data_IF_663752054267
#
_entry.id   IF_663752054267
#
_cell.length_a   1.000
_cell.length_b   1.000
_cell.length_c   1.000
_cell.angle_alpha   90.00
_cell.angle_beta   90.00
_cell.angle_gamma   90.00
#
_symmetry.space_group_name_H-M   'P 1'
#
loop_
_entity.id
_entity.type
_entity.pdbx_description
1 polymer ?
#
# COMPACT_ATOMS: atom_id res chain seq x y z
N UNK A 1 -22.61 -8.78 17.40
CA UNK A 1 -22.43 -8.69 15.96
C UNK A 1 -22.42 -7.56 15.50
N UNK A 2 -21.09 -6.76 14.73
CA UNK A 2 -21.45 -4.98 13.91
C UNK A 2 -20.15 -5.66 13.07
N UNK A 3 -19.95 -6.09 12.27
CA UNK A 3 -18.77 -6.11 11.00
C UNK A 3 -19.99 -5.16 10.04
N UNK A 4 -19.69 -3.41 10.06
CA UNK A 4 -20.19 -2.93 9.14
C UNK A 4 -19.58 -3.01 7.69
N UNK A 5 -21.08 -3.01 6.97
CA UNK A 5 -21.01 -3.75 5.52
C UNK A 5 -20.27 -2.49 4.45
N UNK A 6 -19.37 -1.25 5.19
CA UNK A 6 -18.86 -0.62 4.64
C UNK A 6 -17.50 -0.62 4.05
N UNK A 7 -16.66 -1.41 5.23
CA UNK A 7 -15.39 -1.61 5.10
C UNK A 7 -14.64 -1.98 3.62
N UNK A 8 -15.33 -2.36 2.78
CA UNK A 8 -14.94 -3.15 1.23
C UNK A 8 -14.54 -1.93 0.14
N UNK A 9 -15.32 -0.89 0.53
CA UNK A 9 -15.03 0.05 -0.25
C UNK A 9 -13.50 1.31 -0.58
N UNK A 10 -13.36 1.38 1.01
CA UNK A 10 -12.40 2.17 1.51
C UNK A 10 -10.93 1.56 1.48
N UNK A 11 -10.55 0.18 0.80
CA UNK A 11 -9.93 -0.41 0.63
C UNK A 11 -8.25 0.37 0.09
N UNK A 12 -7.27 0.98 1.13
CA UNK A 12 -6.66 1.76 0.98
C UNK A 12 -5.84 1.26 0.03
N UNK A 13 -5.06 2.34 -0.84
CA UNK A 13 -4.14 1.80 -2.09
C UNK A 13 -2.98 1.10 -1.84
N UNK A 14 -2.04 1.38 -0.89
CA UNK A 14 -1.23 -0.21 -0.82
C UNK A 14 -1.65 -1.49 0.00
N UNK A 15 -2.44 -1.72 0.18
CA UNK A 15 -3.50 -2.53 0.21
C UNK A 15 -4.17 -3.58 -0.49
N UNK A 16 -4.38 -2.26 -1.74
CA UNK A 16 -4.77 -3.10 -2.93
C UNK A 16 -3.55 -3.25 -3.98
N UNK A 17 -2.62 -2.78 -3.83
CA UNK A 17 -1.32 -2.56 -3.79
C UNK A 17 -0.83 -4.07 -3.68
N UNK A 18 -0.56 -4.40 -2.99
CA UNK A 18 -0.04 -5.80 -2.18
C UNK A 18 -0.53 -6.85 -2.44
N UNK A 19 -2.33 -6.83 -2.10
CA UNK A 19 -2.98 -7.96 -2.60
C UNK A 19 -3.23 -7.97 -3.84
N UNK A 20 -2.24 -7.25 -4.94
CA UNK A 20 -2.64 -7.12 -6.96
C UNK A 20 -0.98 -7.60 -6.63
N UNK A 21 0.34 -7.03 -6.66
CA UNK A 21 1.39 -7.31 -6.19
C UNK A 21 2.00 -8.55 -5.39
N UNK A 22 1.75 -8.87 -4.66
CA UNK A 22 2.21 -9.55 -3.49
C UNK A 22 1.60 -10.72 -2.93
N UNK A 23 2.42 -11.88 -1.97
CA UNK A 23 1.60 -12.92 -1.52
C UNK A 23 2.08 -12.81 -0.60
N UNK A 24 2.73 -11.62 0.29
CA UNK A 24 3.40 -11.43 1.51
C UNK A 24 2.20 -10.99 2.47
N UNK A 25 2.00 -11.87 3.64
CA UNK A 25 1.04 -11.12 4.51
C UNK A 25 0.94 -9.54 5.32
N UNK A 26 0.43 -8.80 5.92
CA UNK A 26 0.74 -7.08 5.40
C UNK A 26 1.40 -7.21 6.80
N UNK A 27 1.98 -8.21 7.30
CA UNK A 27 3.01 -7.81 8.58
C UNK A 27 4.48 -8.21 7.78
N UNK A 28 4.83 -9.21 7.01
CA UNK A 28 5.95 -9.09 6.24
C UNK A 28 5.50 -8.43 5.25
N UNK A 29 4.84 -6.99 4.62
CA UNK A 29 4.91 -6.41 3.52
C UNK A 29 5.62 -5.29 4.35
N UNK A 30 4.87 -4.53 5.77
CA UNK A 30 5.37 -3.87 6.31
C UNK A 30 6.94 -4.10 6.82
N UNK A 31 7.41 -5.40 6.74
CA UNK A 31 8.65 -5.59 7.37
C UNK A 31 9.28 -5.09 6.09
N UNK A 32 9.17 -5.75 4.70
CA UNK A 32 9.61 -5.71 3.55
C UNK A 32 9.95 -4.12 3.09
N UNK A 33 8.99 -3.03 3.72
CA UNK A 33 9.04 -2.11 3.13
C UNK A 33 10.15 -1.45 4.01
N UNK A 34 10.38 -1.49 5.46
CA UNK A 34 11.63 -0.92 5.96
C UNK A 34 10.23 -0.47 7.54
N UNK A 35 8.66 -1.18 7.48
CA UNK A 35 7.75 -0.52 8.66
C UNK A 35 7.70 -0.94 9.34
N UNK A 36 7.13 -0.06 10.42
CA UNK A 36 6.56 -1.20 12.02
C UNK A 36 4.96 -1.70 11.62
N UNK A 37 4.96 -2.79 11.96
CA UNK A 37 3.75 -3.45 11.99
C UNK A 37 2.16 -2.49 12.48
N UNK A 38 2.70 -1.29 13.39
CA UNK A 38 1.66 -0.48 14.04
C UNK A 38 1.07 0.80 13.31
N UNK A 39 2.51 0.88 12.06
CA UNK A 39 2.38 2.21 11.54
C UNK A 39 1.79 1.85 10.08
N UNK A 40 1.67 0.47 9.54
CA UNK A 40 1.03 -0.29 8.86
C UNK A 40 -0.52 -0.43 9.46
N UNK A 41 -0.83 -1.00 10.24
CA UNK A 41 -2.17 -0.89 10.69
C UNK A 41 -2.63 0.14 10.68
N UNK A 42 -2.17 1.77 11.09
CA UNK A 42 -2.50 2.79 11.86
C UNK A 42 -2.88 3.31 10.02
N UNK A 43 -2.20 2.79 9.06
CA UNK A 43 -2.39 3.45 8.07
C UNK A 43 -3.81 2.59 7.29
N UNK A 44 -3.98 1.74 7.29
CA UNK A 44 -4.70 0.81 6.67
C UNK A 44 -6.27 1.08 7.70
N UNK A 45 -6.54 1.28 8.92
CA UNK A 45 -7.36 1.75 9.84
C UNK A 45 -7.98 3.32 9.06
N UNK A 46 -6.62 3.81 9.41
CA UNK A 46 -6.76 5.75 9.08
C UNK A 46 -7.27 6.14 8.00
N UNK A 47 -7.36 5.03 6.81
CA UNK A 47 -7.12 5.63 5.04
C UNK A 47 -6.38 6.62 5.01
N UNK A 48 -4.83 6.93 5.61
CA UNK A 48 -4.63 7.98 5.47
C UNK A 48 -3.36 7.43 4.22
N UNK A 49 -2.44 8.48 3.76
CA UNK A 49 -1.38 8.08 3.26
C UNK A 49 -0.05 8.37 4.12
N UNK A 50 0.82 7.34 4.66
CA UNK A 50 2.14 7.52 4.73
C UNK A 50 3.16 8.62 3.96
N UNK A 51 3.89 8.86 4.72
CA UNK A 51 4.65 9.75 5.15
C UNK A 51 6.09 8.70 4.61
N UNK A 52 6.43 8.23 3.88
CA UNK A 52 7.56 7.12 3.60
C UNK A 52 8.36 8.07 3.26
N UNK A 53 9.62 7.16 3.78
CA UNK A 53 10.74 8.21 3.47
C UNK A 53 11.09 7.84 2.29
N UNK A 54 12.65 8.45 1.95
CA UNK A 54 12.75 7.52 0.29
C UNK A 54 13.54 6.22 0.48
N UNK A 55 14.03 5.84 1.34
CA UNK A 55 14.49 4.49 1.23
C UNK A 55 13.34 3.58 1.59
N UNK A 56 11.65 3.95 2.46
CA UNK A 56 10.59 3.10 2.39
C UNK A 56 9.98 2.93 0.92
N UNK A 57 10.01 4.19 -0.21
CA UNK A 57 9.88 4.27 -1.08
C UNK A 57 10.71 3.67 -1.97
N UNK A 58 11.73 3.33 -1.77
CA UNK A 58 12.38 2.47 -3.09
C UNK A 58 12.40 1.16 -2.31
N UNK A 59 12.56 0.64 -1.16
CA UNK A 59 11.96 -0.84 -0.96
C UNK A 59 10.70 -0.93 -1.14
N UNK A 60 9.50 0.15 -1.29
CA UNK A 60 8.23 -0.08 -1.80
C UNK A 60 8.18 -0.37 -3.77
N UNK A 61 9.05 0.67 -4.16
CA UNK A 61 9.23 0.38 -5.46
C UNK A 61 9.75 -0.85 -5.87
N UNK A 62 10.82 -1.62 -5.03
CA UNK A 62 11.35 -2.65 -5.32
C UNK A 62 10.59 -4.03 -5.65
N UNK A 63 9.58 -4.07 -3.79
CA UNK A 63 8.99 -5.09 -3.30
C UNK A 63 7.72 -4.95 -4.51
N UNK A 64 7.03 -4.59 -4.66
CA UNK A 64 5.58 -4.22 -5.52
C UNK A 64 6.29 -4.29 -7.50
N UNK A 65 7.75 -4.24 -7.59
CA UNK A 65 7.97 -4.04 -9.49
C UNK A 65 7.53 -3.02 -9.92
N UNK A 66 7.42 -1.85 -9.40
CA UNK A 66 6.73 -0.17 -10.07
C UNK A 66 7.86 0.67 -9.56
N UNK A 67 8.26 1.86 -10.76
CA UNK A 67 8.76 3.00 -10.89
C UNK A 67 8.48 3.80 -9.23
N UNK A 68 9.10 4.94 -9.29
CA UNK A 68 8.81 5.50 -7.97
C UNK A 68 7.64 6.29 -8.93
N UNK A 69 7.87 6.93 -10.32
CA UNK A 69 6.44 8.24 -10.67
C UNK A 69 5.49 7.12 -10.83
N UNK A 70 5.19 6.10 -10.77
CA UNK A 70 4.28 5.30 -11.29
C UNK A 70 3.63 4.88 -9.77
N UNK A 71 4.52 4.82 -9.11
CA UNK A 71 4.12 4.23 -7.40
C UNK A 71 3.45 5.76 -6.94
N UNK A 72 4.39 6.46 -7.45
CA UNK A 72 3.61 8.10 -6.43
C UNK A 72 2.45 8.40 -7.41
N UNK A 73 1.97 8.33 -8.52
CA UNK A 73 0.97 8.77 -9.19
C UNK A 73 -0.36 8.08 -8.61
N UNK A 74 0.14 6.44 -8.58
CA UNK A 74 -0.93 5.73 -7.72
C UNK A 74 -1.19 5.93 -6.48
N UNK A 75 -0.50 6.58 -5.40
CA UNK A 75 -0.81 6.49 -4.24
C UNK A 75 -1.09 8.14 -4.20
N UNK A 76 -0.95 9.36 -5.08
CA UNK A 76 -1.46 10.45 -4.73
C UNK A 76 -2.91 10.43 -5.91
N UNK A 77 -3.90 9.14 -6.10
CA UNK A 77 -4.78 8.92 -6.85
C UNK A 77 -5.06 9.55 -8.28
N UNK A 78 -3.55 9.45 -9.02
CA UNK A 78 -3.61 9.78 -10.06
C UNK A 78 -3.73 8.79 -11.45
N UNK A 79 -3.68 7.74 -10.70
CA UNK A 79 -3.71 6.26 -11.44
C UNK A 79 -4.38 5.42 -10.81
N UNK A 80 -5.23 4.50 -11.25
CA UNK A 80 -6.06 3.38 -10.84
C UNK A 80 -5.29 1.88 -10.99
N UNK A 81 -5.01 1.28 -10.07
CA UNK A 81 -4.72 -0.31 -9.87
C UNK A 81 -4.03 -0.94 -11.53
N UNK A 82 -5.53 -0.53 -11.96
CA UNK A 82 -5.35 -1.70 -13.57
C UNK A 82 -4.31 -1.05 -14.63
N UNK A 83 -4.21 0.37 -14.68
CA UNK A 83 -2.90 1.51 -15.19
C UNK A 83 -1.33 0.69 -14.62
N UNK A 84 -1.27 0.06 -13.81
CA UNK A 84 -0.11 -0.17 -13.28
C UNK A 84 1.07 -1.28 -14.29
N UNK A 85 1.96 -1.08 -14.80
CA UNK A 85 2.59 -1.72 -15.26
C UNK A 85 2.88 -3.60 -14.72
N UNK A 86 2.91 -4.26 -15.86
CA UNK A 86 3.08 -5.79 -15.50
C UNK A 86 4.12 -6.11 -14.96
#
# INVERSE_FOLDING_TARGET
MSTNILDSELEYPMEKLRKARCSMTQKEFAKAIGMSWRTYQDWVAAGKSPKLSPDQMESLCDVCSVDANTMLSFLTGKIDLEELPN
#
